data_IF_310333308987
#
_entry.id   IF_310333308987
#
_cell.length_a   1.000
_cell.length_b   1.000
_cell.length_c   1.000
_cell.angle_alpha   90.00
_cell.angle_beta   90.00
_cell.angle_gamma   90.00
#
_symmetry.space_group_name_H-M   'P 1'
#
loop_
_entity.id
_entity.type
_entity.pdbx_description
1 polymer ?
#
# COMPACT_ATOMS: atom_id res chain seq x y z
N UNK A 1 -22.69 5.32 -19.01
CA UNK A 1 -21.18 5.66 -18.96
C UNK A 1 -21.37 6.58 -17.42
N UNK A 2 -20.59 6.18 -16.30
CA UNK A 2 -20.12 7.29 -15.39
C UNK A 2 -19.64 8.32 -15.81
N UNK A 3 -19.58 9.35 -14.60
CA UNK A 3 -18.88 10.48 -15.08
C UNK A 3 -17.48 10.54 -14.23
N UNK A 4 -16.57 11.00 -14.60
CA UNK A 4 -15.20 11.22 -13.32
C UNK A 4 -15.55 10.92 -11.91
N UNK A 5 -16.68 11.97 -11.92
CA UNK A 5 -17.18 12.60 -10.51
C UNK A 5 -17.76 12.04 -9.70
N UNK A 6 -19.08 10.81 -10.91
CA UNK A 6 -19.72 9.90 -9.90
C UNK A 6 -18.86 8.77 -9.43
N UNK A 7 -17.49 8.69 -10.33
CA UNK A 7 -16.63 7.53 -9.53
C UNK A 7 -15.53 8.21 -8.66
N UNK A 8 -14.94 9.47 -8.21
CA UNK A 8 -14.51 9.87 -7.31
C UNK A 8 -15.69 9.69 -6.18
N UNK A 9 -16.69 10.15 -6.48
CA UNK A 9 -17.97 9.94 -5.29
C UNK A 9 -18.03 8.92 -4.44
N UNK A 10 -17.78 7.84 -5.42
CA UNK A 10 -17.91 6.34 -4.45
C UNK A 10 -16.14 5.96 -3.76
N UNK A 11 -15.37 6.46 -4.68
CA UNK A 11 -13.62 6.26 -4.09
C UNK A 11 -13.79 6.78 -2.43
N UNK A 12 -14.71 8.62 -2.38
CA UNK A 12 -14.41 8.88 -1.01
C UNK A 12 -15.02 8.52 -0.22
N UNK A 13 -16.35 7.99 -0.54
CA UNK A 13 -16.77 7.20 0.58
C UNK A 13 -16.41 5.45 0.69
N UNK A 14 -15.48 4.84 -0.03
CA UNK A 14 -14.96 3.35 0.58
C UNK A 14 -13.47 4.33 1.26
N UNK A 15 -12.05 5.54 0.77
CA UNK A 15 -11.35 5.63 1.48
C UNK A 15 -11.77 7.02 1.59
N UNK A 16 -11.98 8.04 2.45
CA UNK A 16 -12.17 9.11 2.91
C UNK A 16 -11.38 10.06 3.17
N UNK A 17 -11.48 11.09 2.85
CA UNK A 17 -10.26 11.78 2.47
C UNK A 17 -9.63 12.41 3.88
N UNK A 18 -10.76 12.32 4.71
CA UNK A 18 -10.82 12.74 6.49
C UNK A 18 -9.75 11.60 6.84
N UNK A 19 -9.21 10.52 6.27
CA UNK A 19 -8.10 9.52 6.76
C UNK A 19 -6.70 9.78 6.67
N UNK A 20 -6.74 10.90 5.58
CA UNK A 20 -5.13 11.06 5.09
C UNK A 20 -4.47 11.82 5.83
N UNK A 21 -3.43 11.38 6.25
CA UNK A 21 -2.27 12.04 6.76
C UNK A 21 -2.65 13.48 6.57
N UNK A 22 -1.82 14.65 7.51
CA UNK A 22 -1.76 15.94 7.01
C UNK A 22 -0.50 16.54 5.98
N UNK A 23 0.06 15.78 5.71
CA UNK A 23 1.40 15.35 4.40
C UNK A 23 1.24 15.25 3.41
N UNK A 24 -0.18 14.30 2.98
CA UNK A 24 -0.47 13.41 2.03
C UNK A 24 -1.30 14.02 1.01
N UNK A 25 -1.46 13.98 0.19
CA UNK A 25 -2.32 14.12 -0.99
C UNK A 25 -3.20 13.47 -2.03
N UNK A 26 -3.95 12.58 -1.21
CA UNK A 26 -4.71 11.76 -1.84
C UNK A 26 -6.03 12.44 -2.97
N UNK A 27 -6.87 12.06 -3.25
CA UNK A 27 -7.81 12.37 -4.35
C UNK A 27 -8.00 12.77 -5.43
N UNK A 28 -8.56 13.14 -6.63
CA UNK A 28 -8.55 13.35 -7.96
C UNK A 28 -7.32 14.20 -8.31
N UNK A 29 -6.37 13.92 -8.82
CA UNK A 29 -5.47 14.59 -9.54
C UNK A 29 -5.28 14.95 -10.69
N UNK A 30 -5.96 14.45 -11.67
CA UNK A 30 -6.14 14.66 -13.19
C UNK A 30 -7.02 14.13 -13.33
N UNK A 31 -7.62 14.96 -14.60
CA UNK A 31 -9.07 14.61 -15.06
C UNK A 31 -10.62 15.77 -15.36
N UNK A 32 -11.17 15.93 -15.68
CA UNK A 32 -12.83 16.91 -16.08
C UNK A 32 -13.06 16.22 -15.02
N UNK A 33 -13.78 16.43 -14.03
CA UNK A 33 -14.91 15.79 -12.66
C UNK A 33 -16.38 15.16 -14.05
N UNK A 34 -16.39 15.86 -14.92
CA UNK A 34 -17.88 15.50 -15.55
C UNK A 34 -17.16 14.89 -17.06
N UNK A 35 -16.17 14.13 -17.36
CA UNK A 35 -15.86 13.38 -18.07
C UNK A 35 -16.27 12.01 -18.44
N UNK A 36 -16.27 11.44 -19.09
CA UNK A 36 -16.91 10.02 -19.12
C UNK A 36 -15.35 9.06 -18.50
N UNK A 37 -16.01 7.73 -18.23
CA UNK A 37 -15.29 7.14 -17.86
C UNK A 37 -15.95 5.64 -17.51
N UNK A 38 -14.68 4.62 -19.10
CA UNK A 38 -15.69 3.62 -19.65
C UNK A 38 -15.03 2.55 -18.78
N UNK A 39 -13.73 2.71 -18.02
CA UNK A 39 -12.87 1.47 -17.33
C UNK A 39 -11.71 2.31 -15.76
N UNK A 40 -11.65 1.29 -15.40
CA UNK A 40 -10.79 1.73 -13.78
C UNK A 40 -9.34 0.68 -13.83
N UNK A 41 -8.99 1.13 -13.96
CA UNK A 41 -7.21 0.28 -13.82
C UNK A 41 -6.49 0.84 -12.39
N UNK A 42 -6.63 -0.60 -11.50
CA UNK A 42 -6.18 -0.26 -10.21
C UNK A 42 -4.85 -0.14 -9.86
N UNK A 43 -3.72 0.14 -9.28
CA UNK A 43 -2.06 0.35 -9.24
C UNK A 43 -1.86 0.66 -8.50
N UNK A 44 -0.38 0.24 -7.80
CA UNK A 44 -0.01 0.99 -7.15
C UNK A 44 0.78 2.19 -7.21
N UNK A 45 1.59 2.25 -8.42
CA UNK A 45 1.90 3.82 -8.77
C UNK A 45 1.76 4.19 -9.72
N UNK A 46 1.64 5.69 -10.04
CA UNK A 46 1.70 6.34 -11.85
C UNK A 46 2.78 6.35 -11.85
N UNK A 47 3.23 5.37 -12.79
CA UNK A 47 4.01 5.63 -13.87
C UNK A 47 4.02 5.32 -15.04
N UNK A 48 5.23 5.54 -16.00
CA UNK A 48 4.92 5.14 -17.26
C UNK A 48 4.21 4.15 -18.01
N UNK A 49 4.60 3.27 -17.56
CA UNK A 49 3.94 1.58 -17.95
C UNK A 49 2.59 1.49 -17.17
N UNK A 50 2.58 2.28 -16.16
CA UNK A 50 0.64 2.37 -15.81
C UNK A 50 0.08 3.45 -16.63
N UNK A 51 0.85 4.55 -16.75
CA UNK A 51 -0.14 5.48 -17.67
C UNK A 51 -0.36 4.74 -19.09
N UNK A 52 0.60 3.63 -19.89
CA UNK A 52 0.64 3.68 -20.88
C UNK A 52 -0.78 2.13 -21.14
N UNK A 53 -1.04 1.74 -20.15
CA UNK A 53 -1.48 0.36 -19.54
C UNK A 53 -3.33 1.27 -19.86
N UNK A 54 -3.87 2.54 -18.83
CA UNK A 54 -4.79 2.71 -18.99
C UNK A 54 -5.04 3.53 -20.03
N UNK A 55 -4.17 4.14 -20.96
CA UNK A 55 -4.24 4.49 -22.34
C UNK A 55 -4.80 3.54 -23.45
N UNK A 56 -4.78 2.47 -23.35
CA UNK A 56 -4.46 1.18 -24.32
C UNK A 56 -6.38 1.75 -24.46
N UNK A 57 -7.07 2.16 -24.03
CA UNK A 57 -8.34 1.98 -23.68
C UNK A 57 -9.13 3.42 -23.85
N UNK A 58 -10.36 3.64 -24.49
CA UNK A 58 -10.67 5.19 -23.87
C UNK A 58 -11.10 5.23 -23.03
N UNK A 59 -11.61 6.96 -22.49
CA UNK A 59 -12.03 6.63 -21.15
C UNK A 59 -11.77 6.21 -20.09
N UNK A 60 -10.56 5.66 -19.59
CA UNK A 60 -9.55 5.07 -18.78
C UNK A 60 -9.73 6.18 -17.58
N UNK A 61 -9.72 5.80 -16.34
CA UNK A 61 -9.23 5.59 -15.03
C UNK A 61 -8.05 5.15 -14.10
N UNK A 62 -6.64 5.93 -14.07
CA UNK A 62 -6.04 5.30 -13.49
C UNK A 62 -6.48 5.70 -11.77
N UNK A 63 -6.73 4.49 -10.88
CA UNK A 63 -6.50 4.52 -9.48
C UNK A 63 -5.72 4.12 -8.96
N UNK A 64 -4.61 4.89 -8.00
CA UNK A 64 -3.35 4.15 -7.91
C UNK A 64 -3.42 4.45 -5.94
N UNK A 65 -2.10 3.80 -5.70
CA UNK A 65 -2.34 4.03 -4.12
C UNK A 65 -1.35 5.07 -3.99
N UNK A 66 -0.13 5.16 -4.83
CA UNK A 66 0.79 6.43 -4.31
C UNK A 66 0.42 7.67 -5.33
N UNK A 67 0.52 8.66 -4.52
CA UNK A 67 -0.39 10.12 -5.07
C UNK A 67 1.43 10.73 -5.96
N UNK A 68 0.70 11.00 -7.37
CA UNK A 68 2.14 11.41 -8.11
C UNK A 68 2.31 12.69 -7.68
N UNK A 69 1.64 13.58 -7.15
CA UNK A 69 1.48 15.15 -6.82
C UNK A 69 1.81 15.20 -4.92
N UNK A 70 2.18 13.84 -4.39
CA UNK A 70 2.15 14.29 -2.86
C UNK A 70 3.21 15.52 -2.73
N UNK A 71 4.22 15.75 -3.46
CA UNK A 71 5.39 16.64 -3.57
C UNK A 71 4.12 18.15 -4.73
N UNK A 72 4.47 19.17 -4.08
CA UNK A 72 3.94 20.33 -5.53
C UNK A 72 5.14 20.48 -6.65
N UNK A 73 4.77 20.68 -7.36
CA UNK A 73 5.38 20.94 -8.56
C UNK A 73 5.25 22.40 -9.06
N UNK A 74 6.27 22.81 -9.73
CA UNK A 74 6.45 24.39 -10.45
C UNK A 74 6.49 24.00 -11.84
N UNK A 75 6.22 23.27 -12.47
CA UNK A 75 6.64 22.81 -13.75
C UNK A 75 5.28 21.65 -14.18
N UNK A 76 4.91 21.48 -15.12
CA UNK A 76 4.02 20.26 -16.10
C UNK A 76 4.72 20.02 -17.36
N UNK A 77 6.28 20.70 -17.70
CA UNK A 77 6.59 20.60 -18.97
C UNK A 77 6.84 18.81 -19.12
N UNK A 78 6.44 18.53 -20.61
CA UNK A 78 6.67 17.21 -20.99
C UNK A 78 7.96 15.96 -20.76
N UNK A 79 9.21 17.37 -20.53
CA UNK A 79 10.42 16.89 -20.41
C UNK A 79 10.99 16.92 -18.83
N UNK A 80 9.44 16.57 -17.89
CA UNK A 80 10.07 16.17 -16.61
C UNK A 80 9.27 14.84 -16.52
N UNK A 81 9.01 14.05 -15.60
CA UNK A 81 8.56 13.03 -15.04
C UNK A 81 6.93 12.92 -15.17
N UNK A 82 7.05 13.96 -13.94
CA UNK A 82 5.33 13.84 -13.54
C UNK A 82 4.54 14.95 -14.82
N UNK A 83 5.53 15.86 -15.35
CA UNK A 83 4.76 16.58 -16.38
C UNK A 83 4.59 15.61 -17.54
N UNK A 84 5.32 15.18 -17.88
CA UNK A 84 5.04 13.85 -19.22
C UNK A 84 3.92 12.98 -18.91
N UNK A 85 3.27 12.51 -17.58
CA UNK A 85 2.60 11.43 -16.86
C UNK A 85 1.26 12.22 -16.94
N UNK A 86 1.35 13.52 -16.43
CA UNK A 86 0.00 14.73 -16.55
C UNK A 86 -0.64 14.99 -18.04
N UNK A 87 0.48 15.62 -19.01
CA UNK A 87 0.40 15.31 -20.01
C UNK A 87 -0.16 13.91 -20.88
N UNK A 88 0.07 13.11 -20.87
CA UNK A 88 -0.24 11.81 -22.08
C UNK A 88 -1.24 11.84 -21.15
N UNK A 89 -2.07 11.55 -19.84
CA UNK A 89 -3.48 11.45 -18.90
C UNK A 89 -4.29 12.42 -19.78
N UNK A 90 -3.86 13.46 -19.60
CA UNK A 90 -4.79 14.52 -20.20
C UNK A 90 -5.23 15.06 -21.98
N UNK A 91 -4.10 14.46 -22.31
CA UNK A 91 -4.24 14.11 -23.47
C UNK A 91 -5.06 12.77 -24.48
N UNK A 92 -5.13 11.84 -23.73
CA UNK A 92 -5.40 10.86 -23.62
C UNK A 92 -6.98 10.69 -23.29
N UNK A 93 -7.54 11.27 -22.60
CA UNK A 93 -8.63 11.30 -22.34
C UNK A 93 -8.66 10.92 -20.72
N UNK A 94 -8.07 10.35 -20.25
CA UNK A 94 -7.89 9.64 -19.08
C UNK A 94 -7.82 10.37 -17.69
N UNK A 95 -8.16 10.09 -16.65
CA UNK A 95 -8.32 10.34 -15.44
C UNK A 95 -7.37 9.82 -14.35
N UNK A 96 -7.14 10.75 -13.17
CA UNK A 96 -6.28 9.89 -12.35
C UNK A 96 -6.32 10.38 -10.82
N UNK A 97 -6.77 9.59 -9.90
CA UNK A 97 -7.04 9.28 -8.75
C UNK A 97 -6.12 8.83 -7.97
N UNK A 98 -5.87 9.26 -7.16
CA UNK A 98 -5.07 8.43 -5.68
C UNK A 98 -5.35 8.11 -4.43
N UNK A 99 -5.56 6.58 -3.91
CA UNK A 99 -6.40 6.62 -2.71
C UNK A 99 -4.74 6.15 -1.92
N UNK A 100 -4.07 6.87 -1.19
CA UNK A 100 -3.00 6.51 -0.24
C UNK A 100 -3.58 6.04 1.31
N UNK A 101 -2.37 7.26 1.90
CA UNK A 101 -3.20 6.62 3.41
C UNK A 101 -4.70 7.11 4.00
N UNK A 102 -5.06 7.66 3.71
CA UNK A 102 -6.83 7.21 3.75
C UNK A 102 -7.11 6.08 3.37
N UNK A 103 -6.71 4.78 2.58
CA UNK A 103 -6.68 4.23 2.12
C UNK A 103 -6.28 2.87 3.17
N UNK A 104 -4.50 3.19 3.83
CA UNK A 104 -4.31 2.65 5.01
C UNK A 104 -4.74 1.68 5.91
N UNK A 105 -6.05 3.18 6.70
CA UNK A 105 -6.35 3.48 7.90
C UNK A 105 -7.63 2.84 7.93
N UNK A 106 -8.28 2.16 6.80
CA UNK A 106 -9.61 2.06 6.83
C UNK A 106 -9.94 0.68 6.84
N UNK A 107 -10.60 -0.28 7.46
CA UNK A 107 -10.96 -1.95 7.07
C UNK A 107 -10.74 -2.21 5.83
N UNK A 108 -10.02 -3.17 5.79
CA UNK A 108 -9.82 -3.98 3.98
C UNK A 108 -8.96 -2.90 4.01
N UNK A 109 -7.99 -1.78 4.34
CA UNK A 109 -6.93 -1.52 3.34
C UNK A 109 -6.14 -2.19 3.61
N UNK A 110 -4.68 -1.18 3.19
CA UNK A 110 -3.44 -2.37 2.83
C UNK A 110 -2.78 -3.09 3.89
N UNK A 111 -2.93 -2.50 5.29
CA UNK A 111 -2.02 -3.02 6.54
C UNK A 111 -2.96 -4.42 6.96
N UNK A 112 -4.62 -4.05 6.94
CA UNK A 112 -5.90 -4.69 7.08
C UNK A 112 -5.19 -6.15 6.14
N UNK A 113 -5.52 -5.96 4.73
CA UNK A 113 -5.60 -7.05 3.80
C UNK A 113 -3.93 -7.75 4.37
N UNK A 114 -2.92 -7.15 4.38
CA UNK A 114 -1.92 -8.04 4.72
C UNK A 114 -2.36 -8.67 6.16
N UNK A 115 -3.20 -8.18 6.82
CA UNK A 115 -2.98 -9.03 8.58
C UNK A 115 -3.65 -10.33 8.22
N UNK A 116 -5.10 -10.32 7.22
CA UNK A 116 -6.29 -11.25 7.09
C UNK A 116 -5.17 -12.35 6.22
N UNK A 117 -4.25 -11.97 4.97
CA UNK A 117 -3.48 -13.08 4.14
C UNK A 117 -2.58 -14.04 5.32
N UNK A 118 -1.98 -13.27 5.91
CA UNK A 118 -1.16 -13.99 7.31
C UNK A 118 -2.22 -14.52 8.39
N UNK A 119 -3.49 -14.37 8.21
CA UNK A 119 -4.19 -14.96 9.36
C UNK A 119 -4.07 -14.57 10.82
N UNK A 120 -4.04 -13.87 11.32
CA UNK A 120 -4.06 -13.11 12.31
C UNK A 120 -5.62 -12.75 12.66
N UNK A 121 -5.78 -13.28 13.70
CA UNK A 121 -6.86 -13.52 14.90
C UNK A 121 -7.32 -11.84 15.04
N UNK A 122 -8.50 -11.46 14.66
CA UNK A 122 -9.06 -9.91 15.71
C UNK A 122 -8.05 -9.23 15.46
N UNK A 123 -7.54 -8.79 14.74
CA UNK A 123 -6.33 -7.47 14.66
C UNK A 123 -6.73 -6.49 14.97
N UNK A 124 -6.14 -5.46 15.48
CA UNK A 124 -6.97 -4.30 15.91
C UNK A 124 -5.59 -3.55 15.33
N UNK A 125 -5.58 -1.93 15.14
CA UNK A 125 -4.94 -0.70 14.67
C UNK A 125 -3.82 -0.46 15.50
N UNK A 126 -2.40 -0.40 15.41
CA UNK A 126 -1.08 0.20 16.24
C UNK A 126 -2.01 1.52 16.81
N UNK A 127 -1.96 2.21 15.68
CA UNK A 127 -2.38 3.48 15.89
C UNK A 127 -3.95 3.73 15.92
N UNK A 128 -4.91 3.62 16.89
CA UNK A 128 -6.42 3.59 16.42
C UNK A 128 -6.65 5.04 16.47
N UNK A 129 -7.68 5.68 15.63
CA UNK A 129 -8.63 6.34 14.94
C UNK A 129 -9.54 6.71 16.14
N UNK A 130 -10.64 7.46 15.97
CA UNK A 130 -11.53 7.77 17.32
C UNK A 130 -12.33 7.29 16.93
N UNK A 131 -12.80 5.95 16.13
CA UNK A 131 -13.59 4.83 15.90
C UNK A 131 -13.36 3.39 16.77
N UNK A 132 -11.81 3.54 17.12
CA UNK A 132 -11.40 2.75 17.64
C UNK A 132 -11.12 1.04 16.28
N UNK A 133 -11.48 1.18 15.37
CA UNK A 133 -12.01 0.30 14.18
C UNK A 133 -10.78 0.58 13.09
N UNK A 134 -10.81 1.67 13.15
CA UNK A 134 -10.33 2.03 11.74
C UNK A 134 -8.31 2.60 12.34
N UNK A 135 -7.15 2.96 11.47
CA UNK A 135 -6.27 3.73 12.08
C UNK A 135 -5.29 2.73 11.58
N UNK A 136 -3.57 3.41 12.05
CA UNK A 136 -2.21 2.70 11.13
C UNK A 136 -2.07 1.66 11.76
N UNK A 137 -1.31 0.82 10.73
CA UNK A 137 -0.57 -0.64 10.99
C UNK A 137 -2.35 -2.07 11.01
N UNK A 138 -1.58 -2.90 12.17
CA UNK A 138 -2.11 -3.86 12.32
C UNK A 138 -1.21 -4.45 13.78
N UNK A 139 -1.72 -5.31 14.64
CA UNK A 139 -1.33 -6.23 15.68
C UNK A 139 -2.63 -6.83 15.92
N UNK A 140 -1.76 -8.38 15.82
CA UNK A 140 -2.97 -9.53 16.49
C UNK A 140 -2.00 -10.67 16.63
N UNK A 141 -2.32 -12.06 17.23
CA UNK A 141 -1.85 -13.01 16.83
C UNK A 141 -2.20 -14.11 16.10
N UNK A 142 -1.64 -14.78 16.13
CA UNK A 142 -1.54 -15.87 15.09
C UNK A 142 -2.81 -17.36 15.95
N UNK A 143 -3.18 -18.32 15.46
CA UNK A 143 -4.12 -18.67 15.78
C UNK A 143 -3.18 -19.98 16.55
N UNK A 144 -1.83 -20.26 16.28
CA UNK A 144 -0.75 -21.21 16.87
C UNK A 144 0.66 -20.38 16.44
N UNK A 145 1.60 -20.82 17.32
CA UNK A 145 2.57 -20.02 17.92
C UNK A 145 3.74 -20.44 16.06
N UNK A 146 4.50 -20.05 15.51
CA UNK A 146 5.24 -20.56 14.73
C UNK A 146 6.96 -20.33 14.55
N UNK A 147 7.55 -19.74 13.49
CA UNK A 147 8.59 -19.47 14.02
C UNK A 147 9.14 -18.52 12.40
N UNK A 148 10.24 -17.31 13.03
CA UNK A 148 10.21 -15.79 11.82
C UNK A 148 10.24 -16.58 10.77
N UNK A 149 11.28 -17.68 10.44
CA UNK A 149 11.88 -18.19 9.17
C UNK A 149 10.06 -18.99 8.06
N UNK A 150 9.23 -18.97 9.25
CA UNK A 150 8.04 -19.80 8.38
C UNK A 150 7.19 -18.62 8.03
N UNK A 151 7.39 -17.39 9.08
CA UNK A 151 6.57 -16.02 8.29
C UNK A 151 7.10 -15.34 7.26
N UNK A 152 8.47 -15.35 7.35
CA UNK A 152 9.26 -15.01 6.26
C UNK A 152 9.09 -15.71 5.47
N UNK A 153 9.01 -16.87 4.70
CA UNK A 153 8.31 -17.62 3.72
C UNK A 153 6.91 -17.88 3.31
N UNK A 154 5.77 -17.09 3.99
CA UNK A 154 4.49 -17.24 4.64
C UNK A 154 4.44 -16.18 3.57
N UNK A 155 5.50 -14.94 4.17
CA UNK A 155 5.25 -13.71 3.48
C UNK A 155 5.31 -13.59 2.04
N UNK A 156 6.84 -14.38 1.40
CA UNK A 156 7.08 -14.80 0.12
C UNK A 156 6.48 -15.45 -0.47
N UNK A 157 5.56 -16.30 0.03
CA UNK A 157 4.73 -16.90 -0.87
C UNK A 157 3.57 -16.52 -1.66
N UNK A 158 2.48 -15.35 -0.65
CA UNK A 158 1.74 -14.48 -0.54
C UNK A 158 1.54 -12.85 -1.22
N UNK A 159 3.06 -12.45 -1.21
CA UNK A 159 3.57 -11.08 -1.90
C UNK A 159 4.00 -11.45 -3.55
N UNK A 160 3.40 -10.91 -4.37
CA UNK A 160 3.83 -10.64 -5.76
C UNK A 160 5.87 -10.33 -5.49
N UNK A 161 6.43 -11.27 -6.59
CA UNK A 161 8.17 -11.64 -6.33
C UNK A 161 8.53 -10.27 -7.00
N UNK A 162 10.01 -10.08 -6.04
CA UNK A 162 10.37 -8.44 -6.46
C UNK A 162 12.02 -9.15 -6.29
N UNK A 163 12.75 -8.17 -6.88
CA UNK A 163 14.08 -8.66 -6.57
C UNK A 163 14.62 -8.02 -5.15
N UNK A 164 14.28 -7.28 -4.21
CA UNK A 164 14.75 -7.29 -3.22
C UNK A 164 14.20 -8.75 -2.24
N UNK A 165 12.85 -9.09 -2.39
CA UNK A 165 12.34 -11.05 -1.75
C UNK A 165 11.82 -9.84 -0.29
N UNK A 166 12.07 -10.77 0.91
CA UNK A 166 11.57 -10.64 2.42
C UNK A 166 12.69 -10.70 2.99
N UNK A 167 13.39 -9.42 3.53
CA UNK A 167 14.17 -9.40 4.52
C UNK A 167 14.55 -9.41 5.90
N UNK A 168 14.98 -10.39 6.81
CA UNK A 168 14.41 -10.13 8.40
C UNK A 168 15.65 -10.24 9.35
N UNK A 169 15.20 -9.35 10.40
CA UNK A 169 16.43 -9.25 11.66
C UNK A 169 15.69 -10.20 12.71
N UNK A 170 16.67 -11.26 13.08
CA UNK A 170 16.35 -12.31 14.34
C UNK A 170 16.92 -13.40 14.07
N UNK A 171 16.23 -14.17 14.93
CA UNK A 171 16.67 -16.22 15.11
C UNK A 171 15.40 -16.39 13.74
N UNK A 172 16.31 -17.58 13.19
CA UNK A 172 15.49 -18.10 12.00
C UNK A 172 14.19 -18.86 13.01
N UNK A 173 14.39 -19.68 13.77
CA UNK A 173 13.69 -20.62 14.49
C UNK A 173 13.08 -20.31 15.67
N UNK A 174 13.22 -18.55 15.94
CA UNK A 174 12.35 -17.99 17.25
C UNK A 174 11.23 -18.15 17.27
N UNK A 175 10.43 -18.25 18.38
CA UNK A 175 8.91 -18.19 18.73
C UNK A 175 8.25 -17.09 17.68
N UNK A 176 6.84 -17.25 16.95
CA UNK A 176 6.18 -15.82 16.72
C UNK A 176 4.98 -16.58 17.04
N UNK A 177 4.17 -15.64 17.64
CA UNK A 177 2.74 -15.67 17.58
C UNK A 177 2.38 -14.26 17.57
N UNK A 178 2.77 -13.12 18.34
CA UNK A 178 2.13 -12.03 17.94
C UNK A 178 2.84 -11.01 16.82
N UNK A 179 2.25 -10.77 16.22
CA UNK A 179 2.49 -9.57 15.05
C UNK A 179 2.23 -8.49 15.27
N UNK A 180 3.14 -7.71 14.92
CA UNK A 180 2.65 -6.07 14.68
C UNK A 180 3.25 -5.81 13.38
N UNK A 181 2.78 -5.44 11.95
CA UNK A 181 2.32 -5.27 10.75
C UNK A 181 1.85 -3.60 10.19
N UNK A 182 3.01 -3.44 9.24
CA UNK A 182 2.22 -1.79 8.27
C UNK A 182 2.92 -1.97 7.16
N UNK A 183 1.77 -1.82 6.35
CA UNK A 183 1.92 -2.13 4.77
C UNK A 183 2.77 -0.91 4.35
N UNK A 184 3.66 -0.61 3.27
CA UNK A 184 4.85 0.29 2.80
C UNK A 184 5.53 0.80 4.10
N UNK A 185 5.75 2.18 4.34
CA UNK A 185 7.16 2.26 5.15
C UNK A 185 6.62 2.49 6.51
N UNK A 186 6.95 1.84 7.62
CA UNK A 186 6.07 1.94 9.03
C UNK A 186 7.69 2.32 9.62
N UNK A 187 8.41 3.03 9.21
CA UNK A 187 9.92 2.89 10.48
C UNK A 187 9.57 3.76 11.81
N UNK A 188 8.44 4.82 11.38
CA UNK A 188 7.63 5.95 12.35
C UNK A 188 7.40 4.75 13.71
N UNK A 189 6.62 3.76 13.44
CA UNK A 189 5.96 2.78 14.21
C UNK A 189 6.87 2.03 15.13
N UNK A 190 8.03 1.98 15.35
CA UNK A 190 8.85 0.94 15.74
C UNK A 190 9.04 1.24 17.07
N UNK A 191 8.80 2.23 17.84
CA UNK A 191 8.86 2.85 19.34
C UNK A 191 7.67 2.72 19.58
N UNK A 192 6.11 2.24 18.82
CA UNK A 192 5.35 2.51 19.54
C UNK A 192 5.36 1.05 20.50
N UNK A 193 4.08 1.03 21.78
CA UNK A 193 4.29 -0.08 22.68
C UNK A 193 3.41 -1.16 22.39
N UNK A 194 2.78 -1.38 21.17
CA UNK A 194 2.16 -2.34 20.60
C UNK A 194 3.55 -2.92 19.79
N UNK A 195 4.38 -2.51 19.08
CA UNK A 195 5.47 -2.79 17.91
C UNK A 195 6.39 -3.69 18.94
N UNK A 196 6.48 -2.83 20.14
CA UNK A 196 7.79 -3.39 21.16
C UNK A 196 7.20 -4.63 21.91
N UNK A 197 5.91 -4.95 21.77
CA UNK A 197 5.49 -6.24 22.61
C UNK A 197 5.25 -7.22 21.74
N UNK A 198 5.24 -6.92 20.72
CA UNK A 198 5.18 -8.36 19.56
C UNK A 198 6.57 -8.84 19.39
N UNK A 199 6.08 -10.10 18.99
CA UNK A 199 7.31 -11.10 18.46
C UNK A 199 8.08 -10.59 17.35
N UNK A 200 7.10 -9.81 16.26
CA UNK A 200 7.87 -9.38 15.15
C UNK A 200 7.24 -8.46 14.85
N UNK A 201 7.95 -7.47 13.86
CA UNK A 201 7.30 -6.57 13.55
C UNK A 201 7.57 -6.54 11.47
N UNK A 202 6.90 -6.35 10.97
CA UNK A 202 6.58 -6.40 9.24
C UNK A 202 6.35 -5.03 9.02
N UNK A 203 7.00 -4.22 7.90
CA UNK A 203 7.02 -3.42 7.26
C UNK A 203 7.77 -3.63 5.98
N UNK A 204 8.25 -2.42 5.34
CA UNK A 204 8.73 -1.45 4.04
C UNK A 204 9.94 -0.48 4.80
N UNK A 205 11.03 -0.22 3.53
CA UNK A 205 11.75 0.30 3.49
C UNK A 205 12.57 1.11 5.09
N UNK A 206 12.86 -0.36 5.37
CA UNK A 206 13.45 0.16 6.97
C UNK A 206 14.88 0.64 6.81
N UNK A 207 15.31 1.89 6.88
CA UNK A 207 16.41 2.60 7.04
C UNK A 207 17.41 1.71 7.64
N UNK A 208 18.50 1.96 7.59
CA UNK A 208 19.84 0.98 8.50
C UNK A 208 19.86 1.59 9.75
N UNK A 209 19.80 2.95 10.13
CA UNK A 209 19.94 3.07 11.54
C UNK A 209 18.82 3.20 12.27
N UNK A 210 17.35 3.32 12.26
CA UNK A 210 16.15 2.50 12.69
C UNK A 210 16.25 1.41 13.39
N UNK A 211 16.69 0.41 11.80
CA UNK A 211 16.51 -0.98 11.78
C UNK A 211 17.38 -2.03 12.90
N UNK A 212 19.04 -0.90 13.07
CA UNK A 212 19.66 -1.35 13.40
C UNK A 212 19.64 -0.90 15.64
N UNK A 213 19.12 0.13 15.31
CA UNK A 213 18.49 0.72 16.78
C UNK A 213 17.60 -0.47 17.38
N UNK A 214 16.79 -0.67 16.60
CA UNK A 214 15.66 -1.68 17.25
C UNK A 214 16.30 -3.40 17.50
N UNK A 215 17.06 -3.56 16.41
CA UNK A 215 17.40 -4.84 16.41
C UNK A 215 18.47 -4.81 17.73
N UNK A 216 19.32 -4.22 18.26
CA UNK A 216 19.77 -3.58 19.55
C UNK A 216 19.19 -3.64 20.63
N UNK A 217 17.88 -3.06 20.58
CA UNK A 217 17.03 -2.50 21.72
C UNK A 217 16.47 -3.89 21.94
N UNK A 218 16.13 -5.12 20.86
CA UNK A 218 15.54 -6.44 20.80
C UNK A 218 16.28 -6.94 21.43
N UNK A 219 17.76 -6.75 21.17
CA UNK A 219 18.94 -8.07 21.80
C UNK A 219 18.91 -7.84 23.38
N UNK A 220 18.80 -6.48 23.47
CA UNK A 220 18.54 -6.05 25.39
C UNK A 220 17.10 -6.66 26.09
N UNK A 221 16.31 -7.47 25.45
CA UNK A 221 15.33 -7.98 25.98
C UNK A 221 13.75 -6.83 25.66
N UNK A 222 13.68 -6.52 24.71
CA UNK A 222 12.68 -5.41 24.62
C UNK A 222 12.44 -4.69 23.31
N UNK A 223 11.87 -5.66 22.52
CA UNK A 223 11.31 -5.44 20.83
C UNK A 223 11.44 -6.46 20.19
N UNK A 224 10.52 -6.08 18.65
CA UNK A 224 10.73 -7.48 17.86
C UNK A 224 11.92 -7.69 17.21
N UNK A 225 11.41 -8.82 16.64
CA UNK A 225 12.16 -9.38 15.16
C UNK A 225 11.72 -7.72 14.14
N UNK A 226 12.59 -7.99 13.05
CA UNK A 226 11.92 -7.32 12.32
C UNK A 226 11.96 -7.77 10.90
N UNK A 227 11.20 -7.68 10.20
CA UNK A 227 10.57 -8.37 8.53
C UNK A 227 10.47 -6.95 7.76
N UNK A 228 11.34 -6.98 7.05
CA UNK A 228 11.69 -5.88 5.72
C UNK A 228 11.06 -6.61 4.48
N UNK A 229 9.89 -5.51 4.14
CA UNK A 229 9.51 -6.19 2.61
C UNK A 229 9.73 -5.18 1.34
N UNK A 230 9.22 -5.26 0.05
CA UNK A 230 8.96 -4.49 -0.78
C UNK A 230 8.33 -3.77 -0.18
N UNK A 231 7.97 -2.45 -0.76
CA UNK A 231 7.05 -1.58 -0.31
C UNK A 231 5.77 -1.82 -1.49
N UNK A 232 6.03 -1.73 -2.40
CA UNK A 232 5.31 -2.07 -3.37
C UNK A 232 4.58 -3.21 -3.02
N UNK A 233 4.83 -4.57 -3.01
CA UNK A 233 4.66 -5.92 -2.89
C UNK A 233 3.96 -5.89 -1.52
N UNK A 234 3.72 -5.44 -0.36
CA UNK A 234 2.94 -4.84 0.99
C UNK A 234 1.68 -4.43 0.44
N UNK A 235 1.95 -3.46 -0.59
CA UNK A 235 0.72 -2.93 -0.81
C UNK A 235 -0.33 -3.27 -1.82
N UNK A 236 0.29 -3.72 -2.99
CA UNK A 236 -0.10 -4.36 -4.09
C UNK A 236 -1.50 -5.39 -3.38
N UNK A 237 -1.22 -6.18 -2.65
CA UNK A 237 -2.12 -7.29 -2.17
C UNK A 237 -3.49 -6.30 -1.84
N UNK A 238 -3.65 -5.36 -1.27
CA UNK A 238 -5.06 -4.30 -1.01
C UNK A 238 -6.01 -4.60 -2.73
N UNK A 239 -4.91 -3.77 -3.76
CA UNK A 239 -5.64 -3.58 -5.00
C UNK A 239 -6.91 -4.38 -5.38
N UNK A 240 -7.01 -6.29 -5.47
CA UNK A 240 -7.92 -6.51 -5.79
C UNK A 240 -9.05 -6.60 -5.00
N UNK A 241 -8.98 -6.50 -3.65
CA UNK A 241 -9.88 -5.95 -2.20
C UNK A 241 -10.47 -4.83 -3.02
N UNK A 242 -9.65 -3.58 -2.92
CA UNK A 242 -9.89 -2.69 -3.80
C UNK A 242 -10.85 -2.27 -5.29
N UNK A 243 -10.50 -3.10 -5.94
CA UNK A 243 -11.21 -3.59 -6.98
C UNK A 243 -12.31 -4.24 -7.03
N UNK A 244 -12.42 -4.97 -6.07
CA UNK A 244 -14.20 -5.73 -5.48
C UNK A 244 -14.81 -4.76 -4.73
N UNK A 245 -14.53 -4.03 -3.92
CA UNK A 245 -15.11 -2.73 -3.29
C UNK A 245 -15.66 -2.17 -4.54
N UNK A 246 -14.85 -1.44 -5.63
CA UNK A 246 -15.47 -1.07 -6.45
C UNK A 246 -16.30 -1.48 -7.39
N UNK A 247 -16.25 -3.14 -7.99
CA UNK A 247 -17.28 -3.76 -8.33
C UNK A 247 -18.69 -3.40 -7.82
N UNK A 248 -18.22 -3.92 -6.73
CA UNK A 248 -19.69 -3.82 -5.98
C UNK A 248 -20.33 -2.44 -5.63
N UNK A 249 -19.99 -1.23 -5.87
CA UNK A 249 -20.49 0.10 -5.93
C UNK A 249 -20.71 0.55 -7.02
N UNK A 250 -20.20 0.59 -8.18
CA UNK A 250 -20.25 0.66 -9.43
C UNK A 250 -20.42 -0.69 -10.56
N UNK A 251 -21.88 -1.16 -10.45
CA UNK A 251 -22.30 -1.88 -11.45
C UNK A 251 -22.00 -1.94 -12.83
N UNK A 252 -21.40 -2.80 -13.72
CA UNK A 252 -21.82 -2.52 -15.21
C UNK A 252 -20.07 -1.63 -15.53
N UNK A 253 -19.63 -1.05 -14.26
CA UNK A 253 -18.16 -0.41 -14.86
C UNK A 253 -17.10 -1.63 -15.07
N UNK A 254 -16.56 -1.58 -16.04
CA UNK A 254 -15.01 -2.34 -16.23
C UNK A 254 -13.59 -2.01 -15.03
N UNK A 255 -13.72 -2.82 -14.35
CA UNK A 255 -12.34 -2.85 -13.04
C UNK A 255 -11.36 -3.91 -12.93
N UNK A 256 -10.28 -3.27 -13.49
CA UNK A 256 -8.86 -4.28 -13.65
C UNK A 256 -8.01 -3.78 -12.63
N UNK A 257 -7.34 -4.39 -12.04
CA UNK A 257 -5.88 -4.75 -10.92
C UNK A 257 -4.86 -4.97 -11.98
N UNK A 258 -3.89 -3.98 -12.70
CA UNK A 258 -2.67 -3.85 -13.15
C UNK A 258 -1.83 -5.44 -12.75
N UNK A 259 -1.47 -5.80 -13.80
CA UNK A 259 -0.46 -7.30 -12.88
C UNK A 259 1.07 -6.75 -13.46
N UNK A 260 1.44 -5.35 -13.92
CA UNK A 260 2.49 -4.68 -13.86
C UNK A 260 3.55 -4.41 -12.81
N UNK A 261 4.52 -5.07 -12.56
CA UNK A 261 4.91 -4.62 -11.58
C UNK A 261 5.90 -3.54 -11.66
N UNK A 262 5.99 -2.71 -10.96
CA UNK A 262 6.41 -1.09 -10.86
C UNK A 262 7.49 -0.80 -9.56
N UNK A 263 7.88 -2.16 -8.83
CA UNK A 263 8.69 -2.47 -7.67
C UNK A 263 10.13 -1.33 -8.49
N UNK A 264 10.61 -0.36 -8.02
CA UNK A 264 12.09 0.22 -8.88
C UNK A 264 13.52 -0.60 -8.71
N UNK A 265 13.41 -1.83 -8.26
CA UNK A 265 14.29 -2.88 -7.91
C UNK A 265 14.14 -4.02 -9.01
N UNK A 266 15.21 -3.88 -9.64
CA UNK A 266 15.15 -4.91 -11.09
C UNK A 266 15.85 -6.19 -10.75
N UNK A 267 16.84 -6.02 -10.06
CA UNK A 267 17.66 -7.03 -9.58
C UNK A 267 18.68 -7.21 -8.02
N UNK A 268 18.67 -8.26 -7.75
CA UNK A 268 19.52 -7.83 -6.33
C UNK A 268 20.97 -8.92 -6.63
N UNK A 269 22.27 -9.01 -6.26
CA UNK A 269 23.67 -9.34 -6.37
C UNK A 269 23.52 -9.56 -4.69
N UNK A 270 23.57 -10.98 -4.78
CA UNK A 270 23.93 -11.59 -2.93
C UNK A 270 24.92 -11.90 -3.09
N UNK A 271 25.92 -11.32 -1.76
CA UNK A 271 27.18 -11.46 -0.94
C UNK A 271 27.36 -12.71 -0.60
#
# INVERSE_FOLDING_TARGET
MRTLREVNTVVERLWPLSGAEDWDAPGLLVGDPDQPVGHVLLAVDAVGVTVDEVLERPDGLLLVHHPLLMRGVTTVAGDRYKGSLITRLIRGGAGLIAAHTNADVVVDGTSDVLAQRLGLHDPAPIVPAADGLTGLGRVGDLPEETTLGAIARALAEILPATATGVRASGDYDQAVRRIALCGGAGDSLLSHPEVRTADVYITADLRHHPASEAREQALLGGGPALVDLSHWASEWLWLEGAADALRRELPGLDVRVSELRTDPWDFVVTQ
#
